data_IF_990658760874
#
_entry.id   IF_990658760874
#
_cell.length_a   1.000
_cell.length_b   1.000
_cell.length_c   1.000
_cell.angle_alpha   90.00
_cell.angle_beta   90.00
_cell.angle_gamma   90.00
#
_symmetry.space_group_name_H-M   'P 1'
#
loop_
_entity.id
_entity.type
_entity.pdbx_description
1 polymer ?
#
# COMPACT_ATOMS: atom_id res chain seq x y z
N UNK A 1 9.70 -12.95 11.57
CA UNK A 1 11.48 -12.66 12.04
C UNK A 1 12.38 -12.20 10.94
N UNK A 2 12.99 -10.75 11.44
CA UNK A 2 14.08 -10.49 10.26
C UNK A 2 15.03 -10.55 10.86
N UNK A 3 15.90 -10.97 9.53
CA UNK A 3 17.43 -10.60 9.89
C UNK A 3 18.08 -10.11 9.28
N UNK A 4 19.60 -9.49 9.64
CA UNK A 4 20.24 -8.62 9.92
C UNK A 4 20.48 -8.91 8.04
N UNK A 5 21.37 -8.28 7.01
CA UNK A 5 22.19 -8.40 5.66
C UNK A 5 23.75 -9.34 6.49
N UNK A 6 23.77 -9.04 8.28
CA UNK A 6 25.04 -9.92 8.69
C UNK A 6 24.47 -11.74 9.05
N UNK A 7 23.06 -11.83 9.43
CA UNK A 7 22.44 -13.29 9.76
C UNK A 7 22.58 -13.40 10.85
N UNK A 8 22.20 -12.14 11.57
CA UNK A 8 22.20 -12.14 13.16
C UNK A 8 20.61 -11.42 13.37
N UNK A 9 20.39 -12.46 14.15
CA UNK A 9 18.83 -11.50 15.04
C UNK A 9 18.47 -10.33 15.91
N UNK A 10 17.35 -9.71 15.17
CA UNK A 10 17.40 -8.67 15.38
C UNK A 10 16.79 -8.52 16.39
N UNK A 11 16.97 -8.57 17.64
CA UNK A 11 15.90 -7.73 18.34
C UNK A 11 14.83 -6.66 18.16
N UNK A 12 13.72 -6.59 18.72
CA UNK A 12 12.77 -5.55 18.49
C UNK A 12 12.88 -4.47 18.61
N UNK A 13 13.60 -3.88 19.94
CA UNK A 13 14.49 -2.95 20.48
C UNK A 13 15.10 -2.11 19.73
N UNK A 14 16.15 -3.21 18.61
CA UNK A 14 17.03 -2.93 17.77
C UNK A 14 17.00 -2.57 15.99
N UNK A 15 15.22 -3.00 15.79
CA UNK A 15 14.89 -2.81 14.36
C UNK A 15 14.68 -1.11 14.00
N UNK A 16 15.44 -1.10 13.29
CA UNK A 16 15.35 0.23 12.44
C UNK A 16 14.29 0.83 12.05
N UNK A 17 13.42 1.78 12.92
CA UNK A 17 12.79 2.65 12.62
C UNK A 17 11.83 3.28 11.28
N UNK A 18 12.86 3.19 10.81
CA UNK A 18 12.71 3.77 9.35
C UNK A 18 12.01 2.69 8.23
N UNK A 19 11.98 1.59 8.68
CA UNK A 19 11.59 0.45 7.86
C UNK A 19 10.18 0.17 7.92
N UNK A 20 9.51 0.88 9.04
CA UNK A 20 8.08 1.03 9.22
C UNK A 20 7.34 2.18 8.02
N UNK A 21 8.43 2.73 8.02
CA UNK A 21 7.82 4.37 7.45
C UNK A 21 8.15 3.86 5.60
N UNK A 22 9.64 3.42 5.61
CA UNK A 22 9.72 3.67 4.19
C UNK A 22 9.92 2.12 3.84
N UNK A 23 8.54 1.97 3.95
CA UNK A 23 8.31 0.26 2.78
C UNK A 23 8.81 -0.43 1.85
N UNK A 24 9.07 0.90 0.87
CA UNK A 24 9.84 0.44 -0.24
C UNK A 24 11.30 -0.62 -0.24
N UNK A 25 11.86 -0.22 0.94
CA UNK A 25 13.35 -0.94 1.46
C UNK A 25 12.90 -2.07 1.58
N UNK A 26 11.55 -2.41 2.96
CA UNK A 26 11.31 -3.68 2.96
C UNK A 26 10.61 -4.58 1.62
N UNK A 27 10.04 -3.89 0.51
CA UNK A 27 9.43 -4.37 -0.84
C UNK A 27 10.90 -4.69 -1.77
N UNK A 28 11.64 -4.04 -1.85
CA UNK A 28 13.34 -4.40 -1.92
C UNK A 28 14.14 -5.59 -1.83
N UNK A 29 14.07 -5.96 -0.36
CA UNK A 29 14.92 -6.89 0.58
C UNK A 29 13.93 -8.00 0.90
N UNK A 30 12.78 -7.62 0.90
CA UNK A 30 11.83 -8.49 1.59
C UNK A 30 10.87 -9.31 0.63
N UNK A 31 9.70 -10.04 0.94
CA UNK A 31 8.46 -10.64 0.32
C UNK A 31 7.66 -9.08 -0.01
N UNK A 32 7.42 -9.59 -1.36
CA UNK A 32 6.26 -8.55 -1.92
C UNK A 32 5.09 -8.67 -1.49
N UNK A 33 4.98 -9.15 -0.05
CA UNK A 33 3.19 -9.25 0.13
C UNK A 33 2.68 -8.15 0.26
N UNK A 34 2.92 -6.99 0.77
CA UNK A 34 2.57 -5.63 1.37
C UNK A 34 1.96 -5.22 -0.18
N UNK A 35 2.61 -4.87 -0.70
CA UNK A 35 2.45 -4.40 -2.12
C UNK A 35 1.46 -5.30 -3.20
N UNK A 36 1.11 -6.31 -3.04
CA UNK A 36 0.34 -7.39 -3.68
C UNK A 36 -1.16 -7.60 -2.88
N UNK A 37 -0.83 -7.10 -1.53
CA UNK A 37 -2.01 -7.04 -0.76
C UNK A 37 -2.81 -5.54 -1.34
N UNK A 38 -2.28 -4.33 -1.34
CA UNK A 38 -2.35 -3.04 -1.74
C UNK A 38 -3.22 -3.28 -2.68
N UNK A 39 -2.49 -3.76 -4.14
CA UNK A 39 -2.67 -4.14 -5.50
C UNK A 39 -4.14 -4.93 -5.66
N UNK A 40 -4.61 -5.88 -4.42
CA UNK A 40 -5.72 -6.83 -4.79
C UNK A 40 -6.92 -6.39 -4.05
N UNK A 41 -6.40 -5.41 -2.99
CA UNK A 41 -7.86 -4.84 -1.91
C UNK A 41 -8.57 -3.82 -3.34
N UNK A 42 -7.36 -2.98 -4.08
CA UNK A 42 -7.75 -2.00 -4.74
C UNK A 42 -8.19 -2.69 -6.13
N UNK A 43 -8.19 -3.38 -6.25
CA UNK A 43 -8.54 -4.37 -7.62
C UNK A 43 -10.35 -4.59 -7.01
N UNK A 44 -10.43 -5.26 -6.50
CA UNK A 44 -11.68 -5.76 -5.61
C UNK A 44 -12.43 -5.31 -5.13
N UNK A 45 -12.08 -3.61 -4.54
CA UNK A 45 -13.00 -2.96 -4.45
C UNK A 45 -13.42 -2.19 -5.40
N UNK A 46 -12.08 -1.67 -6.67
CA UNK A 46 -13.06 -1.22 -7.90
C UNK A 46 -13.86 -2.34 -8.83
N UNK A 47 -13.34 -3.71 -8.61
CA UNK A 47 -13.97 -4.43 -9.06
C UNK A 47 -15.73 -4.50 -8.55
N UNK A 48 -15.82 -4.54 -7.36
CA UNK A 48 -17.78 -4.33 -6.73
C UNK A 48 -17.84 -3.50 -6.63
N UNK A 49 -17.59 -2.32 -7.00
CA UNK A 49 -18.31 -0.99 -7.20
C UNK A 49 -18.78 -1.07 -8.54
N UNK A 50 -20.40 -0.11 -8.11
CA UNK A 50 -21.26 -0.75 -9.30
C UNK A 50 -20.70 0.45 -10.46
N UNK A 51 -20.29 1.62 -10.21
CA UNK A 51 -19.15 2.52 -11.21
C UNK A 51 -18.43 2.46 -10.88
N UNK A 52 -17.36 2.27 -11.74
CA UNK A 52 -15.88 1.94 -12.08
C UNK A 52 -14.98 3.50 -10.84
N UNK A 53 -15.64 4.73 -11.47
CA UNK A 53 -15.12 5.96 -10.94
C UNK A 53 -15.37 6.43 -9.49
N UNK A 54 -16.30 6.08 -9.21
CA UNK A 54 -16.24 5.67 -7.42
C UNK A 54 -15.41 4.51 -6.62
N UNK A 55 -15.25 3.82 -7.02
CA UNK A 55 -13.97 2.89 -6.81
C UNK A 55 -12.16 3.37 -7.26
N UNK A 56 -12.14 3.85 -8.30
CA UNK A 56 -11.02 4.89 -7.95
C UNK A 56 -10.96 5.58 -7.37
N UNK A 57 -11.47 6.86 -7.18
CA UNK A 57 -11.73 7.65 -5.84
C UNK A 57 -11.46 7.43 -5.00
N UNK A 58 -12.43 6.27 -4.40
CA UNK A 58 -11.65 5.51 -3.31
C UNK A 58 -10.41 4.93 -3.04
N UNK A 59 -9.74 4.62 -4.25
CA UNK A 59 -8.47 3.98 -3.87
C UNK A 59 -7.66 4.75 -3.91
N UNK A 60 -8.09 5.97 -4.31
CA UNK A 60 -7.26 7.04 -4.14
C UNK A 60 -7.21 7.71 -2.21
N UNK A 61 -8.43 7.45 -1.93
CA UNK A 61 -8.59 7.71 -0.46
C UNK A 61 -8.05 6.98 0.30
N UNK A 62 -7.13 5.45 0.09
CA UNK A 62 -6.44 4.76 0.90
C UNK A 62 -5.07 4.82 0.93
N UNK A 63 -4.35 5.98 0.24
CA UNK A 63 -3.40 6.31 0.22
C UNK A 63 -2.94 7.22 1.65
N UNK A 64 -3.60 7.93 2.18
CA UNK A 64 -3.74 9.04 3.08
C UNK A 64 -3.95 8.13 4.23
N UNK A 65 -5.01 7.11 4.33
CA UNK A 65 -5.62 6.39 5.44
C UNK A 65 -4.77 4.97 5.27
N UNK A 66 -3.91 4.65 4.63
CA UNK A 66 -2.64 3.92 5.14
C UNK A 66 -1.68 4.54 5.92
N UNK A 67 -1.25 5.48 5.24
CA UNK A 67 -0.27 6.27 5.82
C UNK A 67 -0.43 7.02 7.68
N UNK A 68 -2.01 7.16 7.53
CA UNK A 68 -2.33 7.61 9.02
C UNK A 68 -2.25 6.40 9.70
N UNK A 69 -2.61 4.95 9.54
CA UNK A 69 -2.74 3.78 9.89
C UNK A 69 -1.20 3.67 10.56
N UNK A 70 -0.11 3.66 9.58
CA UNK A 70 1.24 4.07 9.61
C UNK A 70 1.62 4.22 10.61
N UNK A 71 1.29 5.97 11.17
CA UNK A 71 1.26 6.63 11.84
C UNK A 71 0.87 6.63 13.50
N UNK A 72 -0.15 5.88 13.32
CA UNK A 72 -0.88 5.02 14.70
C UNK A 72 -0.09 3.60 14.75
N UNK A 73 0.14 2.72 13.81
CA UNK A 73 0.84 1.84 14.09
C UNK A 73 2.13 2.25 14.91
N UNK A 74 2.91 3.09 14.55
CA UNK A 74 3.89 3.68 15.04
C UNK A 74 4.08 4.16 16.17
N UNK A 75 3.08 5.16 16.95
CA UNK A 75 2.51 5.23 17.64
C UNK A 75 2.35 4.22 18.64
N UNK A 76 1.55 3.21 18.31
CA UNK A 76 0.92 2.48 19.55
C UNK A 76 2.69 0.95 19.32
N UNK A 77 3.87 1.11 18.53
CA UNK A 77 4.94 0.70 18.93
C UNK A 77 5.93 1.02 19.80
N UNK A 78 5.85 2.21 19.49
CA UNK A 78 7.54 3.12 19.68
C UNK A 78 6.79 4.27 21.00
N UNK A 79 5.68 4.50 20.95
CA UNK A 79 5.02 6.26 21.93
C UNK A 79 4.69 7.08 20.71
N UNK A 80 4.25 7.99 21.27
CA UNK A 80 4.31 9.22 20.71
C UNK A 80 5.17 10.20 20.06
N UNK A 81 5.74 10.00 19.62
CA UNK A 81 7.15 11.25 18.77
C UNK A 81 6.49 11.77 17.25
N UNK A 82 7.47 12.79 16.97
CA UNK A 82 7.06 13.59 16.42
C UNK A 82 7.86 12.79 14.60
N UNK A 83 8.81 11.91 15.08
CA UNK A 83 9.79 11.01 14.24
C UNK A 83 9.20 10.37 12.81
N UNK A 84 7.92 9.99 13.04
CA UNK A 84 7.32 9.31 11.66
C UNK A 84 6.96 10.81 10.63
N UNK A 85 6.40 11.88 11.55
CA UNK A 85 6.19 12.81 10.61
C UNK A 85 7.47 13.68 10.02
N UNK A 86 8.43 13.41 10.39
CA UNK A 86 9.21 14.04 9.90
C UNK A 86 10.34 12.85 8.76
N UNK A 87 9.90 11.67 9.54
CA UNK A 87 10.52 10.34 8.32
C UNK A 87 9.86 10.14 6.85
N UNK A 88 8.09 11.18 6.89
CA UNK A 88 7.27 10.85 6.03
C UNK A 88 7.69 11.93 5.05
N UNK A 89 8.09 13.01 6.05
CA UNK A 89 7.51 14.56 4.99
C UNK A 89 9.06 15.64 4.69
N UNK A 90 9.97 15.40 5.54
CA UNK A 90 11.08 15.51 5.53
C UNK A 90 11.64 15.33 4.76
N UNK A 91 12.15 14.11 4.22
CA UNK A 91 12.91 13.06 3.59
C UNK A 91 12.33 12.71 2.29
N UNK A 92 13.05 12.41 0.91
CA UNK A 92 12.51 12.56 -0.24
C UNK A 92 12.51 11.19 -0.06
N UNK A 93 12.94 10.12 0.43
CA UNK A 93 12.66 8.54 0.59
C UNK A 93 11.13 8.76 1.30
N UNK A 94 10.50 9.36 2.03
CA UNK A 94 9.44 9.65 2.30
C UNK A 94 8.22 10.00 1.14
N UNK A 95 8.78 11.06 0.39
CA UNK A 95 8.05 11.23 -1.09
C UNK A 95 7.50 10.10 -1.90
N UNK A 96 8.74 9.29 -2.27
CA UNK A 96 9.09 7.96 -2.98
C UNK A 96 7.81 7.19 -2.46
N UNK A 97 8.09 7.16 -1.70
CA UNK A 97 6.88 6.20 -0.41
C UNK A 97 5.46 6.46 -1.17
N UNK A 98 5.33 7.84 -0.55
CA UNK A 98 3.91 8.33 -1.45
C UNK A 98 3.57 7.85 -2.55
N UNK A 99 4.53 8.14 -3.77
CA UNK A 99 4.49 7.95 -4.94
C UNK A 99 3.91 6.50 -5.60
N UNK A 100 4.99 5.45 -4.38
CA UNK A 100 4.82 4.12 -4.93
C UNK A 100 3.71 3.66 -4.04
N UNK A 101 2.80 4.37 -3.22
CA UNK A 101 1.44 4.22 -2.82
C UNK A 101 0.62 4.19 -3.87
N UNK A 102 0.71 5.74 -4.51
CA UNK A 102 -0.51 6.13 -5.45
C UNK A 102 -0.63 4.93 -6.90
N UNK A 103 0.87 4.72 -7.36
CA UNK A 103 1.39 3.91 -8.20
C UNK A 103 0.70 2.71 -7.96
N UNK A 104 1.01 1.68 -7.45
CA UNK A 104 -0.24 0.75 -6.84
C UNK A 104 -1.31 0.67 -6.35
N UNK A 105 -1.97 1.81 -5.94
CA UNK A 105 -3.55 1.92 -5.78
C UNK A 105 -4.28 2.13 -6.83
N UNK A 106 -3.48 3.26 -8.14
CA UNK A 106 -3.95 3.09 -9.01
C UNK A 106 -4.15 2.06 -9.60
N UNK A 107 -2.77 1.31 -10.22
CA UNK A 107 -2.67 0.21 -10.97
C UNK A 107 -3.72 -0.90 -10.87
N UNK A 108 -3.78 -1.26 -8.84
CA UNK A 108 -5.01 -2.12 -9.05
C UNK A 108 -6.55 -1.59 -9.30
N UNK A 109 -6.60 -0.59 -8.82
CA UNK A 109 -8.26 0.69 -9.71
C UNK A 109 -8.21 -0.25 -10.82
N UNK A 110 -7.00 0.70 -11.86
CA UNK A 110 -7.80 0.17 -13.14
C UNK A 110 -8.26 -1.22 -13.82
N UNK A 111 -6.75 -1.83 -12.96
CA UNK A 111 -7.07 -3.44 -13.23
C UNK A 111 -8.61 -3.95 -13.35
N UNK A 112 -8.89 -3.54 -11.86
CA UNK A 112 -10.55 -3.57 -11.33
C UNK A 112 -11.24 -3.26 -12.28
N UNK A 113 -11.33 -1.81 -13.16
CA UNK A 113 -12.30 -1.36 -13.70
C UNK A 113 -12.18 -2.68 -15.22
N UNK A 114 -10.64 -2.78 -15.98
CA UNK A 114 -10.82 -3.61 -17.09
C UNK A 114 -11.32 -5.16 -16.87
N UNK A 115 -11.05 -5.34 -15.64
CA UNK A 115 -12.06 -6.88 -15.24
C UNK A 115 -13.43 -6.84 -15.10
N UNK A 116 -14.02 -6.22 -14.67
CA UNK A 116 -15.30 -5.51 -15.20
C UNK A 116 -15.61 -5.18 -16.60
N UNK A 117 -15.22 -4.51 -17.14
CA UNK A 117 -15.45 -4.10 -18.73
C UNK A 117 -15.57 -5.71 -19.50
N UNK A 118 -14.61 -6.24 -18.90
CA UNK A 118 -14.80 -8.02 -20.06
C UNK A 118 -15.73 -8.38 -19.45
N UNK A 119 -15.93 -8.51 -17.79
CA UNK A 119 -17.34 -9.16 -17.51
C UNK A 119 -18.33 -9.39 -17.58
N UNK A 120 -18.60 -7.98 -18.09
CA UNK A 120 -19.62 -7.04 -18.91
C UNK A 120 -20.01 -7.54 -20.13
N UNK A 121 -18.62 -7.02 -21.35
CA UNK A 121 -19.28 -7.52 -22.20
C UNK A 121 -19.07 -8.99 -22.41
N UNK A 122 -18.42 -9.87 -21.83
CA UNK A 122 -18.67 -11.66 -21.86
C UNK A 122 -19.75 -11.78 -21.99
N UNK A 123 -20.77 -11.09 -20.35
CA UNK A 123 -22.47 -11.68 -20.72
C UNK A 123 -23.31 -10.87 -21.60
N UNK A 124 -23.15 -9.59 -22.16
CA UNK A 124 -23.78 -9.39 -23.70
C UNK A 124 -23.75 -10.37 -24.91
N UNK A 125 -22.47 -10.66 -24.99
CA UNK A 125 -22.66 -11.77 -25.92
C UNK A 125 -23.09 -13.19 -25.88
N UNK A 126 -23.15 -13.41 -24.70
CA UNK A 126 -23.79 -14.68 -24.02
C UNK A 126 -25.34 -14.77 -24.53
N UNK A 127 -25.73 -13.36 -24.40
CA UNK A 127 -27.43 -13.10 -24.45
C UNK A 127 -27.64 -12.28 -25.99
N UNK A 128 -27.12 -12.17 -26.84
CA UNK A 128 -27.22 -11.93 -28.16
C UNK A 128 -27.02 -13.07 -29.08
#
# INVERSE_FOLDING_TARGET
MLIDGHGDWISFLDMDTTMLIWTYITYGRGFFLSPILIFLICLVMTYKEDISHYGIRASIWMVPTIIAEGFIFYFGMFGFCLDPFILQFAYFEGYLNILILFGLTLSGSISGMKLKQLSVRKKRKILS
#
